data_IF_329266844489
#
_entry.id   IF_329266844489
#
_cell.length_a   1.000
_cell.length_b   1.000
_cell.length_c   1.000
_cell.angle_alpha   90.00
_cell.angle_beta   90.00
_cell.angle_gamma   90.00
#
_symmetry.space_group_name_H-M   'P 1'
#
loop_
_entity.id
_entity.type
_entity.pdbx_description
1 polymer ?
#
# COMPACT_ATOMS: atom_id res chain seq x y z
N UNK A 1 -7.35 -22.26 6.51
CA UNK A 1 -7.02 -20.74 5.85
C UNK A 1 -7.70 -19.69 6.78
N UNK A 2 -9.37 -19.70 6.44
CA UNK A 2 -9.58 -18.76 6.76
C UNK A 2 -9.42 -17.61 8.27
N UNK A 3 -8.88 -18.07 9.71
CA UNK A 3 -8.80 -17.48 10.71
C UNK A 3 -7.31 -16.57 10.28
N UNK A 4 -6.19 -17.47 9.52
CA UNK A 4 -5.10 -16.86 9.32
C UNK A 4 -5.32 -15.79 8.34
N UNK A 5 -6.28 -15.53 7.05
CA UNK A 5 -6.70 -14.22 6.49
C UNK A 5 -7.53 -13.33 6.88
N UNK A 6 -8.31 -13.71 8.18
CA UNK A 6 -9.13 -12.45 8.93
C UNK A 6 -7.67 -12.10 9.75
N UNK A 7 -6.81 -13.14 10.64
CA UNK A 7 -6.19 -12.15 11.25
C UNK A 7 -4.82 -11.11 10.49
N UNK A 8 -4.27 -11.77 9.32
CA UNK A 8 -3.62 -11.13 8.53
C UNK A 8 -4.24 -9.84 8.36
N UNK A 9 -5.78 -9.65 7.59
CA UNK A 9 -6.23 -8.28 7.73
C UNK A 9 -6.58 -7.59 8.78
N UNK A 10 -7.22 -8.13 10.11
CA UNK A 10 -6.76 -7.45 10.79
C UNK A 10 -5.43 -6.74 11.34
N UNK A 11 -4.61 -7.45 11.08
CA UNK A 11 -3.08 -6.86 11.56
C UNK A 11 -2.61 -5.56 10.07
N UNK A 12 -3.25 -6.13 8.87
CA UNK A 12 -2.63 -4.94 7.85
C UNK A 12 -4.15 -3.48 8.12
N UNK A 13 -5.12 -3.66 9.09
CA UNK A 13 -6.58 -2.91 9.20
C UNK A 13 -6.01 -1.88 10.18
N UNK A 14 -5.48 -1.93 11.39
CA UNK A 14 -5.75 -2.01 12.62
C UNK A 14 -3.74 -1.91 13.26
N UNK A 15 -3.07 -3.00 12.36
CA UNK A 15 -1.66 -3.22 13.40
C UNK A 15 -0.48 -2.29 12.62
N UNK A 16 0.79 -2.58 12.97
CA UNK A 16 1.78 -1.95 12.23
C UNK A 16 1.95 -2.39 10.67
N UNK A 17 0.94 -3.03 10.55
CA UNK A 17 1.11 -3.08 8.86
C UNK A 17 0.43 -2.34 7.84
N UNK A 18 -0.68 -1.92 9.03
CA UNK A 18 -1.62 -0.46 8.19
C UNK A 18 -0.65 0.41 8.28
N UNK A 19 0.06 1.18 8.98
CA UNK A 19 1.13 2.31 9.00
C UNK A 19 1.96 1.92 7.69
N UNK A 20 2.74 0.86 7.69
CA UNK A 20 3.67 0.52 6.34
C UNK A 20 2.83 0.70 5.17
N UNK A 21 1.43 -0.21 5.12
CA UNK A 21 0.61 0.34 3.60
C UNK A 21 0.58 1.74 3.12
N UNK A 22 -0.38 2.38 4.49
CA UNK A 22 -0.22 4.06 4.28
C UNK A 22 0.89 4.54 4.02
N UNK A 23 1.76 4.27 4.24
CA UNK A 23 3.11 5.01 3.93
C UNK A 23 3.73 5.11 2.61
N UNK A 24 3.66 3.74 1.82
CA UNK A 24 3.65 3.14 0.67
C UNK A 24 2.83 3.85 -0.21
N UNK A 25 1.27 3.85 0.32
CA UNK A 25 -0.07 4.73 -0.42
C UNK A 25 0.40 5.93 -0.77
N UNK A 26 0.76 6.66 0.46
CA UNK A 26 1.35 8.49 0.30
C UNK A 26 2.54 8.49 -0.49
N UNK A 27 3.32 7.96 -0.23
CA UNK A 27 4.35 8.12 -1.37
C UNK A 27 3.90 7.95 -2.75
N UNK A 28 3.44 6.77 -3.19
CA UNK A 28 2.42 6.48 -4.43
C UNK A 28 1.66 7.41 -4.91
N UNK A 29 0.96 8.36 -4.03
CA UNK A 29 0.35 9.10 -4.25
C UNK A 29 0.73 10.12 -4.43
N UNK A 30 1.87 10.69 -3.82
CA UNK A 30 2.87 11.50 -4.02
C UNK A 30 3.57 11.57 -5.16
N UNK A 31 3.87 10.55 -5.58
CA UNK A 31 4.69 10.44 -6.88
C UNK A 31 3.67 11.10 -8.17
N UNK A 32 2.25 10.58 -7.95
CA UNK A 32 1.83 10.72 -8.90
C UNK A 32 0.84 12.39 -9.02
N UNK A 33 0.77 12.78 -7.77
CA UNK A 33 1.05 14.29 -7.82
C UNK A 33 1.97 15.27 -8.21
N UNK A 34 3.49 14.71 -8.21
CA UNK A 34 3.98 15.34 -8.23
C UNK A 34 4.87 15.46 -10.35
N UNK A 35 3.74 14.38 -10.54
CA UNK A 35 3.51 13.24 -12.10
C UNK A 35 4.94 12.89 -12.57
N UNK A 36 5.64 11.99 -11.67
CA UNK A 36 6.32 11.28 -11.80
C UNK A 36 6.06 9.77 -11.68
N UNK A 37 4.98 9.11 -11.37
CA UNK A 37 4.05 7.63 -11.41
C UNK A 37 3.77 7.36 -12.76
N UNK A 38 3.01 8.33 -14.14
CA UNK A 38 3.44 7.65 -15.18
C UNK A 38 4.30 6.57 -15.45
N UNK A 39 4.14 5.10 -15.21
CA UNK A 39 4.65 4.02 -15.44
C UNK A 39 5.40 4.64 -17.44
N UNK A 40 6.08 4.45 -16.86
CA UNK A 40 7.32 3.79 -18.53
C UNK A 40 6.92 2.34 -18.86
N UNK A 41 5.98 1.74 -18.96
CA UNK A 41 5.94 0.87 -19.60
C UNK A 41 5.69 1.61 -21.18
N UNK A 42 6.96 1.35 -22.07
CA UNK A 42 6.66 1.18 -23.43
C UNK A 42 8.60 0.58 -23.97
N UNK A 43 8.42 -0.83 -23.96
CA UNK A 43 9.87 -1.34 -23.96
C UNK A 43 10.84 -1.90 -22.75
#
# INVERSE_FOLDING_TARGET
MLFGSVAYGMYNSFGSGAHRLTDSIDEHARMHELGIAHTHGDK
#
